data_IF_809079726863
#
_entry.id   IF_809079726863
#
_cell.length_a   1.000
_cell.length_b   1.000
_cell.length_c   1.000
_cell.angle_alpha   90.00
_cell.angle_beta   90.00
_cell.angle_gamma   90.00
#
_symmetry.space_group_name_H-M   'P 1'
#
loop_
_entity.id
_entity.type
_entity.pdbx_description
1 polymer ?
#
# COMPACT_ATOMS: atom_id res chain seq x y z
N UNK A 1 15.35 3.63 -20.27
CA UNK A 1 14.70 2.80 -19.25
C UNK A 1 14.13 3.23 -18.20
N UNK A 2 14.87 4.15 -17.11
CA UNK A 2 14.76 4.70 -16.02
C UNK A 2 13.91 5.96 -16.33
N UNK A 3 13.79 7.13 -17.38
CA UNK A 3 13.32 8.25 -18.03
C UNK A 3 11.51 7.45 -17.92
N UNK A 4 11.53 6.44 -18.71
CA UNK A 4 10.24 5.86 -18.86
C UNK A 4 9.14 5.43 -18.32
N UNK A 5 9.85 5.00 -17.40
CA UNK A 5 9.50 4.37 -15.85
C UNK A 5 8.72 5.79 -14.99
N UNK A 6 9.70 6.75 -14.69
CA UNK A 6 9.70 7.89 -14.14
C UNK A 6 8.28 8.55 -14.94
N UNK A 7 7.75 8.61 -15.88
CA UNK A 7 7.08 8.92 -16.78
C UNK A 7 6.02 8.60 -16.73
N UNK A 8 5.79 6.93 -16.98
CA UNK A 8 4.37 6.12 -16.18
C UNK A 8 3.85 6.34 -14.81
N UNK A 9 5.00 6.07 -13.72
CA UNK A 9 4.81 6.35 -12.44
C UNK A 9 3.85 7.90 -12.66
N UNK A 10 4.46 9.10 -13.19
CA UNK A 10 3.86 10.51 -12.64
C UNK A 10 2.27 10.34 -13.97
N UNK A 11 2.42 9.65 -14.58
CA UNK A 11 1.19 9.48 -15.56
C UNK A 11 0.43 8.54 -14.76
N UNK A 12 0.48 7.76 -14.39
CA UNK A 12 -0.69 6.89 -13.10
C UNK A 12 -0.96 7.85 -11.82
N UNK A 13 0.20 8.95 -11.08
CA UNK A 13 0.09 9.48 -10.29
C UNK A 13 -1.55 10.40 -10.18
N UNK A 14 -0.72 10.89 -11.85
CA UNK A 14 -1.96 12.18 -12.42
C UNK A 14 -3.38 11.30 -12.61
N UNK A 15 -3.59 10.05 -13.03
CA UNK A 15 -4.42 9.53 -13.36
C UNK A 15 -5.74 8.87 -11.82
N UNK A 16 -4.57 8.09 -11.06
CA UNK A 16 -4.94 8.21 -9.84
C UNK A 16 -6.08 9.20 -8.96
N UNK A 17 -4.69 9.90 -8.61
CA UNK A 17 -5.10 11.05 -7.89
C UNK A 17 -5.94 11.96 -8.43
N UNK A 18 -5.84 12.02 -9.87
CA UNK A 18 -6.94 13.46 -10.54
C UNK A 18 -5.95 14.61 -9.99
N UNK A 19 -6.96 15.69 -9.68
CA UNK A 19 -6.53 17.42 -8.79
C UNK A 19 -6.50 17.00 -7.52
N UNK A 20 -6.80 15.57 -6.60
CA UNK A 20 -6.69 15.47 -5.66
C UNK A 20 -5.21 15.72 -5.11
N UNK A 21 -4.92 16.07 -3.69
CA UNK A 21 -4.05 16.49 -3.08
C UNK A 21 -3.66 14.98 -2.73
N UNK A 22 -2.47 14.54 -2.49
CA UNK A 22 -2.01 13.13 -1.52
C UNK A 22 -2.64 13.27 -0.34
N UNK A 23 -2.89 12.35 0.36
CA UNK A 23 -3.13 13.02 1.79
C UNK A 23 -2.06 12.85 2.68
N UNK A 24 -2.04 13.83 3.67
CA UNK A 24 -0.92 13.92 4.27
C UNK A 24 -0.48 12.96 5.46
N UNK A 25 0.79 12.42 5.80
CA UNK A 25 0.54 11.16 6.63
C UNK A 25 1.54 11.69 8.22
N UNK A 26 1.63 13.21 8.01
CA UNK A 26 2.36 13.94 9.25
C UNK A 26 1.86 13.36 10.62
N UNK A 27 2.34 13.06 11.37
CA UNK A 27 1.61 12.84 12.88
C UNK A 27 0.84 11.26 13.02
N UNK A 28 0.50 10.93 11.79
CA UNK A 28 -0.38 10.05 11.83
C UNK A 28 0.15 8.46 11.99
N UNK A 29 -0.93 7.61 11.96
CA UNK A 29 -0.69 6.27 12.18
C UNK A 29 -1.20 5.88 10.61
N UNK A 30 0.22 5.17 10.03
CA UNK A 30 -0.70 4.48 8.47
C UNK A 30 -0.34 3.19 8.66
N UNK A 31 -0.94 2.16 7.71
CA UNK A 31 -1.01 1.23 7.40
C UNK A 31 -0.84 0.85 6.03
N UNK A 32 -0.03 0.72 5.42
CA UNK A 32 0.19 -0.04 4.59
C UNK A 32 -0.30 -1.78 4.10
N UNK A 33 -0.80 -1.86 3.16
CA UNK A 33 -1.78 -2.88 2.74
C UNK A 33 -1.19 -3.37 1.16
N UNK A 34 -1.10 -4.06 0.90
CA UNK A 34 -0.52 -5.31 -0.04
C UNK A 34 -1.37 -6.42 -0.22
N UNK A 35 -1.26 -6.88 -1.87
CA UNK A 35 -1.95 -8.45 -1.67
C UNK A 35 -0.75 -9.34 -1.35
N UNK A 36 0.53 -9.05 -1.22
CA UNK A 36 1.47 -9.91 -0.55
C UNK A 36 2.11 -9.32 -1.08
N UNK A 37 3.52 -10.30 -0.56
CA UNK A 37 4.83 -9.68 -0.52
C UNK A 37 5.91 -10.51 -0.87
N UNK A 38 6.30 -10.60 -1.92
CA UNK A 38 7.75 -11.77 -2.47
C UNK A 38 8.92 -11.41 -2.36
N UNK A 39 9.35 -9.96 -2.60
CA UNK A 39 11.13 -9.77 -2.33
C UNK A 39 10.92 -8.70 -1.10
N UNK A 40 9.91 -8.01 -1.09
CA UNK A 40 9.56 -6.80 -0.39
C UNK A 40 10.49 -5.39 -0.70
N UNK A 41 11.10 -5.17 -1.83
CA UNK A 41 11.64 -4.24 -2.60
C UNK A 41 10.93 -2.94 -2.64
N UNK A 42 10.06 -3.12 -3.33
CA UNK A 42 8.83 -1.64 -3.45
C UNK A 42 8.16 -1.53 -2.00
N UNK A 43 7.99 -2.62 -1.27
CA UNK A 43 6.85 -1.67 -0.10
C UNK A 43 8.23 -1.42 0.73
N UNK A 44 9.63 -1.59 0.96
CA UNK A 44 10.67 -1.04 1.36
C UNK A 44 10.60 0.09 1.27
N UNK A 45 10.69 0.52 0.06
CA UNK A 45 11.04 1.87 -0.35
C UNK A 45 9.80 3.50 -0.04
N UNK A 46 8.63 2.26 -0.34
CA UNK A 46 7.17 2.77 0.39
C UNK A 46 7.36 3.42 2.11
N UNK A 47 7.76 2.37 3.23
CA UNK A 47 8.10 2.64 4.36
C UNK A 47 8.80 3.57 4.46
N UNK A 48 9.94 3.50 4.02
CA UNK A 48 11.21 4.58 4.50
C UNK A 48 10.80 5.64 3.52
N UNK A 49 9.93 6.07 3.00
CA UNK A 49 9.41 7.58 2.49
C UNK A 49 7.99 7.78 3.58
N UNK A 50 7.51 7.16 4.36
CA UNK A 50 6.17 7.50 5.26
C UNK A 50 7.34 7.94 6.85
N UNK A 51 8.19 7.47 6.90
CA UNK A 51 9.14 7.94 7.89
C UNK A 51 9.82 8.77 7.57
N UNK A 52 10.19 9.23 6.38
CA UNK A 52 10.73 10.64 5.75
C UNK A 52 9.69 11.55 6.21
N UNK A 53 8.44 11.35 6.26
CA UNK A 53 7.56 12.19 5.85
C UNK A 53 6.65 12.58 7.37
N UNK A 54 7.42 11.67 8.19
CA UNK A 54 6.98 11.34 9.80
C UNK A 54 5.70 11.29 9.94
N UNK A 55 5.57 10.15 9.23
CA UNK A 55 4.19 9.18 10.05
C UNK A 55 4.49 8.81 11.55
N UNK A 56 3.36 9.19 12.54
CA UNK A 56 4.07 8.94 13.76
C UNK A 56 3.94 7.43 14.09
N UNK A 57 3.25 6.26 13.21
CA UNK A 57 3.41 4.99 13.67
C UNK A 57 2.96 4.57 12.05
N UNK A 58 4.00 3.19 11.86
CA UNK A 58 4.22 2.80 10.56
C UNK A 58 3.65 1.10 10.73
N UNK A 59 2.20 0.84 10.40
CA UNK A 59 2.13 -0.89 10.18
C UNK A 59 2.13 -1.18 8.76
N UNK A 60 2.46 -2.40 8.59
CA UNK A 60 2.70 -3.19 7.71
C UNK A 60 1.57 -4.11 7.77
N UNK A 61 0.46 -4.55 6.57
CA UNK A 61 -0.73 -5.86 6.63
C UNK A 61 -0.56 -6.19 5.75
N UNK A 62 -0.24 -7.79 5.18
CA UNK A 62 0.02 -8.26 4.37
C UNK A 62 -0.78 -9.71 4.11
N UNK A 63 -1.41 -10.36 3.69
CA UNK A 63 -2.24 -11.62 3.28
C UNK A 63 -0.90 -12.95 3.79
N UNK A 64 0.22 -12.20 2.54
CA UNK A 64 1.25 -13.78 2.38
C UNK A 64 2.41 -12.95 2.19
N UNK A 65 3.30 -13.67 3.00
CA UNK A 65 5.11 -13.45 2.65
C UNK A 65 5.83 -14.28 3.12
N UNK A 66 7.07 -14.44 2.29
CA UNK A 66 8.06 -15.42 3.35
C UNK A 66 8.60 -14.79 4.54
N UNK A 67 8.91 -15.22 5.50
CA UNK A 67 9.72 -15.37 6.71
C UNK A 67 10.94 -14.53 6.93
N UNK A 68 11.36 -15.01 6.22
CA UNK A 68 12.62 -14.09 5.77
C UNK A 68 12.74 -13.24 4.96
N UNK A 69 11.85 -12.55 4.28
CA UNK A 69 11.39 -10.96 3.69
C UNK A 69 10.93 -10.62 4.73
N UNK A 70 9.79 -10.84 5.63
CA UNK A 70 9.33 -10.10 6.84
C UNK A 70 10.33 -9.51 7.69
N UNK A 71 11.17 -10.94 8.09
CA UNK A 71 12.02 -10.22 9.21
C UNK A 71 13.19 -9.49 8.42
N UNK A 72 13.75 -9.06 7.32
CA UNK A 72 14.09 -7.66 6.79
C UNK A 72 13.17 -6.84 6.61
N UNK A 73 11.95 -6.69 6.50
CA UNK A 73 10.84 -5.52 6.61
C UNK A 73 10.54 -4.93 7.81
N UNK A 74 10.96 -5.86 8.84
CA UNK A 74 10.57 -5.26 10.34
C UNK A 74 11.33 -4.39 11.10
N UNK A 75 12.64 -4.42 10.55
CA UNK A 75 13.67 -3.06 10.50
C UNK A 75 13.09 -1.78 9.87
N UNK A 76 12.08 -1.43 8.80
CA UNK A 76 11.74 -0.35 8.75
C UNK A 76 10.40 -0.02 8.80
N UNK A 77 9.55 -0.43 9.75
CA UNK A 77 7.98 -0.20 10.41
C UNK A 77 8.19 -0.66 11.76
N UNK A 78 7.30 -0.01 12.56
CA UNK A 78 6.97 -0.34 13.74
C UNK A 78 6.28 -1.24 14.33
N UNK A 79 5.15 -2.13 13.04
CA UNK A 79 4.21 -3.31 13.48
C UNK A 79 4.52 -4.05 11.76
N UNK A 80 4.30 -5.42 11.98
CA UNK A 80 3.78 -6.33 10.63
C UNK A 80 2.58 -7.27 11.18
N UNK A 81 1.90 -7.24 10.40
CA UNK A 81 0.48 -8.17 9.90
C UNK A 81 0.69 -8.87 9.34
N UNK A 82 1.11 -10.19 9.36
CA UNK A 82 0.74 -11.43 8.19
C UNK A 82 0.29 -12.22 8.28
N UNK A 83 -0.76 -12.87 7.87
CA UNK A 83 -1.61 -14.10 8.00
C UNK A 83 -1.52 -15.05 7.79
N UNK A 84 -0.28 -15.09 6.67
CA UNK A 84 0.59 -16.13 6.63
C UNK A 84 2.26 -16.39 6.33
N UNK A 85 2.88 -17.15 6.53
CA UNK A 85 4.31 -17.63 5.96
C UNK A 85 4.68 -18.67 5.52
N UNK A 86 3.84 -19.07 4.31
CA UNK A 86 3.88 -20.46 3.78
C UNK A 86 5.65 -20.64 3.56
N UNK A 87 6.18 -21.83 3.62
CA UNK A 87 7.21 -22.81 3.22
C UNK A 87 7.35 -24.03 2.07
N UNK A 88 7.51 -23.90 1.35
CA UNK A 88 8.55 -22.85 0.48
C UNK A 88 7.43 -21.74 -0.05
N UNK A 89 7.67 -20.69 -0.52
CA UNK A 89 6.79 -19.48 -0.79
C UNK A 89 7.19 -19.36 -2.20
N UNK A 90 6.41 -19.25 -2.57
CA UNK A 90 6.21 -19.62 -4.53
C UNK A 90 5.82 -18.46 -5.50
N UNK A 91 4.90 -17.51 -5.20
CA UNK A 91 3.93 -16.54 -5.20
C UNK A 91 3.19 -16.26 -4.95
N UNK A 92 2.87 -14.55 -4.60
CA UNK A 92 1.80 -14.15 -4.32
C UNK A 92 0.31 -14.59 -4.62
N UNK A 93 0.31 -14.43 -6.27
CA UNK A 93 -1.10 -15.06 -6.84
C UNK A 93 -1.40 -16.91 -6.67
N UNK A 94 -0.35 -17.56 -6.01
CA UNK A 94 -0.39 -19.13 -5.59
C UNK A 94 -1.50 -19.18 -4.22
N UNK A 95 -1.64 -18.32 -3.66
CA UNK A 95 -2.55 -18.00 -2.18
C UNK A 95 -3.89 -17.36 -2.49
N UNK A 96 -4.26 -17.02 -3.99
CA UNK A 96 -5.88 -16.36 -4.54
C UNK A 96 -6.44 -17.20 -5.27
N UNK A 97 -7.73 -17.39 -5.12
CA UNK A 97 -8.37 -18.29 -5.85
C UNK A 97 -8.91 -17.18 -6.87
N UNK A 98 -8.37 -16.54 -7.19
CA UNK A 98 -8.74 -15.53 -8.04
C UNK A 98 -7.55 -14.44 -7.77
N UNK A 99 -6.84 -14.04 -8.91
CA UNK A 99 -5.59 -13.18 -9.25
C UNK A 99 -5.36 -12.40 -10.63
N UNK A 100 -7.03 -12.02 -11.05
CA UNK A 100 -6.89 -10.95 -11.86
C UNK A 100 -6.10 -10.07 -11.89
N UNK A 101 -5.71 -9.30 -12.47
CA UNK A 101 -5.00 -7.92 -12.34
C UNK A 101 -6.27 -6.59 -12.37
N UNK A 102 -5.41 -6.08 -11.14
CA UNK A 102 -6.50 -4.74 -10.95
C UNK A 102 -6.54 -3.93 -12.30
N UNK A 103 -7.72 -2.98 -13.02
CA UNK A 103 -7.51 -2.50 -13.67
C UNK A 103 -7.59 -1.12 -13.25
N UNK A 104 -6.60 0.28 -14.15
CA UNK A 104 -6.62 1.43 -13.82
C UNK A 104 -7.86 1.77 -13.71
N UNK A 105 -9.31 1.35 -14.47
CA UNK A 105 -10.27 2.14 -14.14
C UNK A 105 -10.83 1.30 -12.77
N UNK A 106 -10.87 0.52 -12.62
CA UNK A 106 -11.04 0.05 -11.08
C UNK A 106 -10.65 0.34 -9.83
N UNK A 107 -9.05 0.66 -9.75
CA UNK A 107 -8.47 1.37 -8.99
C UNK A 107 -9.12 3.00 -8.60
N UNK A 108 -9.67 4.03 -10.33
CA UNK A 108 -10.01 4.80 -10.41
C UNK A 108 -11.56 5.11 -9.11
N UNK A 109 -12.71 4.11 -9.73
CA UNK A 109 -13.81 3.75 -9.06
C UNK A 109 -13.61 3.68 -7.82
N UNK A 110 -12.44 3.12 -7.15
CA UNK A 110 -12.34 2.76 -5.72
C UNK A 110 -12.34 3.95 -4.90
N UNK A 111 -11.05 4.58 -5.37
CA UNK A 111 -10.44 6.11 -4.54
C UNK A 111 -11.43 6.81 -4.97
N UNK A 112 -12.45 7.12 -6.15
CA UNK A 112 -13.45 7.89 -5.49
C UNK A 112 -14.53 7.44 -4.28
N UNK A 113 -15.18 6.41 -4.33
CA UNK A 113 -15.35 5.19 -3.20
C UNK A 113 -15.08 5.62 -1.70
N UNK A 114 -13.77 6.22 -1.90
CA UNK A 114 -13.32 5.99 -0.53
C UNK A 114 -13.28 7.71 -0.23
N UNK A 115 -13.56 8.46 -0.98
CA UNK A 115 -13.65 9.91 -0.67
C UNK A 115 -14.76 10.34 -0.04
N UNK A 116 -16.00 9.59 -0.59
CA UNK A 116 -17.15 9.67 -0.23
C UNK A 116 -17.76 8.94 0.73
N UNK A 117 -16.89 7.75 0.85
CA UNK A 117 -16.93 7.22 2.69
C UNK A 117 -16.42 8.03 3.54
N UNK A 118 -15.60 8.96 3.37
CA UNK A 118 -14.21 9.58 4.45
C UNK A 118 -15.38 10.94 4.69
N UNK A 119 -16.20 11.51 3.48
CA UNK A 119 -16.91 12.69 3.47
C UNK A 119 -17.93 11.93 4.66
N UNK A 120 -18.57 11.50 4.76
CA UNK A 120 -19.49 10.66 4.92
C UNK A 120 -19.51 10.43 6.60
N UNK A 121 -18.15 9.46 6.61
CA UNK A 121 -17.90 9.41 8.12
C UNK A 121 -17.05 10.88 9.40
N UNK A 122 -16.87 11.62 7.81
CA UNK A 122 -16.57 13.43 8.91
C UNK A 122 -18.03 14.02 9.65
N UNK A 123 -18.76 13.70 8.30
CA UNK A 123 -20.56 14.35 8.96
C UNK A 123 -20.82 13.54 10.21
N UNK A 124 -20.44 11.93 10.40
CA UNK A 124 -21.32 11.64 11.03
C UNK A 124 -20.60 11.64 12.28
N UNK A 125 -19.38 12.30 12.70
CA UNK A 125 -18.75 12.46 13.75
C UNK A 125 -18.68 13.83 14.73
N UNK A 126 -18.86 14.57 13.50
CA UNK A 126 -19.40 16.29 13.91
C UNK A 126 -20.82 16.55 14.06
N UNK A 127 -21.86 15.07 14.44
CA UNK A 127 -23.09 15.31 15.34
C UNK A 127 -23.07 13.87 16.69
#
# INVERSE_FOLDING_TARGET
EKRRQLLEIERRRNLYLGSRPAASVLGRTVIVVDDGIATGGTVRVALKALRKDRAAHVVLAVPVAPRDTLALIKADVDEVVCLATPEPFVAVGRYYGDFAQTTDAEVIRLLREAEQFESKSSMRSAG
#
